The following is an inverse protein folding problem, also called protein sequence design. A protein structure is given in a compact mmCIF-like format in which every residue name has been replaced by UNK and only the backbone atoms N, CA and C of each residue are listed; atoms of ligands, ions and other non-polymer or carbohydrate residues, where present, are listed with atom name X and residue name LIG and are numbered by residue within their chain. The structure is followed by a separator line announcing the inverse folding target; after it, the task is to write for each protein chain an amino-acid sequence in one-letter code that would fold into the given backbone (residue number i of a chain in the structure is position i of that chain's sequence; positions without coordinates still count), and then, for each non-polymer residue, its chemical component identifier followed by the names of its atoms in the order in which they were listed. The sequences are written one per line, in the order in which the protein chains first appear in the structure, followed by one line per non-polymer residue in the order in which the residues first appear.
data_IF_150659769453
#
_entry.id   IF_150659769453
#
_cell.length_a   1.000
_cell.length_b   1.000
_cell.length_c   1.000
_cell.angle_alpha   90.00
_cell.angle_beta   90.00
_cell.angle_gamma   90.00
#
_symmetry.space_group_name_H-M   'P 1'
#
loop_
_entity.id
_entity.type
_entity.pdbx_description
1 polymer ?
#
# COMPACT_ATOMS: atom_id res chain seq x y z
N UNK A 1 13.26 1.10 -3.37
CA UNK A 1 13.78 -0.39 -3.53
C UNK A 1 15.11 -0.88 -2.70
N UNK A 2 15.03 -1.98 -2.16
CA UNK A 2 16.04 -2.87 -1.63
C UNK A 2 16.19 -3.87 -2.40
N UNK A 3 16.81 -4.23 -2.81
CA UNK A 3 17.48 -5.46 -3.85
C UNK A 3 16.06 -5.69 -4.82
N UNK A 4 15.71 -6.74 -4.74
CA UNK A 4 14.79 -7.64 -5.35
C UNK A 4 13.18 -7.35 -4.56
N UNK A 5 13.23 -5.85 -3.61
CA UNK A 5 12.23 -6.09 -2.73
C UNK A 5 11.76 -4.59 -3.01
N UNK A 6 10.17 -4.42 -2.81
CA UNK A 6 9.86 -2.98 -3.88
C UNK A 6 8.88 -2.88 -2.03
N UNK A 7 8.89 -1.76 -1.84
CA UNK A 7 8.53 -0.75 -1.11
C UNK A 7 7.42 0.14 -1.20
N UNK A 8 6.52 0.07 -0.98
CA UNK A 8 5.90 1.31 -1.30
C UNK A 8 4.59 1.68 0.20
N UNK A 9 4.42 2.73 0.50
CA UNK A 9 3.30 3.27 1.78
C UNK A 9 2.95 5.36 1.59
N UNK A 10 2.39 5.33 2.25
CA UNK A 10 1.18 6.94 1.95
C UNK A 10 2.26 7.85 3.21
N UNK A 11 3.04 7.73 3.44
CA UNK A 11 4.07 8.51 4.13
C UNK A 11 5.45 8.21 4.74
N UNK A 12 6.17 8.66 5.58
CA UNK A 12 7.99 9.01 6.03
C UNK A 12 7.90 7.44 6.66
N UNK A 13 6.92 6.88 7.32
CA UNK A 13 7.36 5.40 7.27
C UNK A 13 8.03 4.39 6.43
N UNK A 14 7.83 4.98 5.45
CA UNK A 14 8.72 4.08 3.69
C UNK A 14 10.42 4.01 4.33
N UNK A 15 10.60 5.23 4.93
CA UNK A 15 12.50 5.11 5.63
C UNK A 15 12.53 4.64 7.01
N UNK A 16 11.11 4.13 7.32
CA UNK A 16 11.38 3.45 8.67
C UNK A 16 11.30 1.69 8.43
N UNK A 17 10.89 1.55 7.09
CA UNK A 17 10.90 0.43 7.10
C UNK A 17 12.00 -0.06 5.98
N UNK A 18 12.48 0.76 5.40
CA UNK A 18 13.36 0.65 4.47
C UNK A 18 14.82 0.17 5.55
N UNK A 19 15.64 1.21 6.62
CA UNK A 19 16.48 1.34 7.49
C UNK A 19 16.35 -0.01 8.67
N UNK A 20 14.98 -0.25 8.73
CA UNK A 20 15.13 -1.68 10.10
C UNK A 20 15.10 -2.99 8.90
N UNK A 21 14.69 -3.11 8.19
CA UNK A 21 14.98 -4.38 6.65
C UNK A 21 16.14 -4.08 6.43
N UNK A 22 16.64 -3.06 6.11
CA UNK A 22 18.60 -3.13 5.88
C UNK A 22 19.34 -3.57 7.41
N UNK A 23 19.25 -3.44 8.50
CA UNK A 23 19.26 -3.82 9.76
C UNK A 23 19.10 -5.40 9.74
N UNK A 24 18.13 -6.12 8.80
CA UNK A 24 17.86 -7.21 8.87
C UNK A 24 16.44 -7.55 9.82
N UNK A 25 15.69 -6.28 9.70
CA UNK A 25 14.21 -6.99 10.34
C UNK A 25 13.24 -6.86 8.88
N UNK A 26 12.15 -7.75 9.43
CA UNK A 26 10.87 -8.39 8.62
C UNK A 26 10.35 -7.14 8.77
N UNK A 27 9.32 -6.92 7.24
CA UNK A 27 8.51 -6.17 7.35
C UNK A 27 7.16 -5.87 8.30
N UNK A 28 6.82 -6.71 9.22
CA UNK A 28 6.15 -6.44 9.88
C UNK A 28 6.96 -6.02 11.57
N UNK A 29 8.13 -6.53 11.75
CA UNK A 29 8.92 -6.14 12.75
C UNK A 29 9.18 -4.67 12.45
N UNK A 30 9.49 -4.21 11.38
CA UNK A 30 9.49 -2.74 10.85
C UNK A 30 9.17 -2.27 11.38
N UNK A 31 7.47 -2.08 10.94
CA UNK A 31 6.27 -1.43 11.15
C UNK A 31 5.75 -1.05 12.93
N UNK A 32 6.49 -2.21 13.97
CA UNK A 32 5.68 -2.17 15.10
C UNK A 32 6.47 -0.78 15.75
N UNK A 33 7.18 0.20 15.36
CA UNK A 33 7.58 0.98 16.18
C UNK A 33 6.90 2.30 15.56
N UNK A 34 5.95 2.00 14.65
CA UNK A 34 5.16 3.02 13.92
C UNK A 34 3.62 2.76 14.66
N UNK A 35 3.03 3.78 13.89
CA UNK A 35 1.62 3.98 14.56
C UNK A 35 1.33 4.79 13.26
N UNK A 36 -0.56 5.11 13.70
CA UNK A 36 -1.07 5.74 12.69
C UNK A 36 -0.57 7.44 12.70
N UNK A 37 -0.80 8.21 11.80
CA UNK A 37 -0.20 9.69 11.90
C UNK A 37 -1.22 10.34 12.75
N UNK A 38 -0.46 11.63 13.87
CA UNK A 38 -1.33 12.04 14.56
C UNK A 38 -2.03 13.65 14.86
N UNK A 39 -2.42 13.52 13.54
CA UNK A 39 -3.25 14.42 12.82
C UNK A 39 -4.89 14.32 13.33
N UNK A 40 -5.35 14.53 14.73
CA UNK A 40 -6.12 14.69 15.30
C UNK A 40 -7.31 15.70 14.13
N UNK A 41 -8.84 15.23 14.03
CA UNK A 41 -9.60 14.03 14.97
C UNK A 41 -9.42 13.14 13.44
N UNK A 42 -8.67 12.89 12.91
CA UNK A 42 -8.69 11.73 12.02
C UNK A 42 -7.89 10.55 12.02
N UNK A 43 -6.63 10.83 12.80
CA UNK A 43 -5.69 9.82 12.92
C UNK A 43 -5.56 9.28 11.89
N UNK A 44 -5.03 9.71 11.15
CA UNK A 44 -5.03 9.02 9.47
C UNK A 44 -4.23 7.75 9.30
N UNK A 45 -5.18 6.53 8.74
CA UNK A 45 -4.07 5.05 8.77
C UNK A 45 -2.83 5.65 7.94
N UNK A 46 -2.12 4.67 8.33
CA UNK A 46 -0.45 4.54 7.70
C UNK A 46 -0.23 3.30 7.15
N UNK A 47 -0.70 3.44 5.81
CA UNK A 47 -0.63 2.12 4.88
C UNK A 47 0.24 1.61 4.61
N UNK A 48 0.51 0.79 3.73
CA UNK A 48 2.28 0.05 3.80
C UNK A 48 1.64 -1.00 2.67
N UNK A 49 3.00 -1.36 1.63
CA UNK A 49 2.95 -2.75 0.73
C UNK A 49 4.13 -2.98 0.63
N UNK A 50 4.78 -4.49 0.76
CA UNK A 50 5.95 -4.81 0.06
C UNK A 50 5.78 -5.90 -1.00
N UNK A 51 6.22 -6.17 -1.58
CA UNK A 51 6.77 -7.10 -2.73
C UNK A 51 7.94 -7.90 -2.70
N UNK A 52 7.91 -8.98 -2.73
CA UNK A 52 9.34 -9.67 -2.72
C UNK A 52 9.35 -10.59 -3.76
N UNK A 53 10.79 -10.83 -4.46
CA UNK A 53 10.86 -11.72 -5.29
C UNK A 53 11.88 -12.80 -4.50
N UNK A 54 11.93 -12.87 -3.69
CA UNK A 54 13.06 -14.05 -2.68
C UNK A 54 12.68 -15.12 -2.67
N UNK A 55 13.24 -16.16 -3.43
CA UNK A 55 12.38 -17.57 -3.04
C UNK A 55 11.22 -17.62 -3.18
N UNK A 56 10.66 -17.12 -4.51
CA UNK A 56 9.58 -17.27 -5.30
C UNK A 56 8.94 -15.72 -5.47
N UNK A 57 7.50 -15.32 -5.16
CA UNK A 57 6.75 -14.32 -5.02
C UNK A 57 5.27 -14.15 -4.13
N UNK A 58 5.98 -13.34 -3.11
CA UNK A 58 4.99 -12.97 -2.20
C UNK A 58 4.95 -10.97 -2.02
N UNK A 59 3.80 -10.86 -1.51
CA UNK A 59 3.37 -9.30 -1.44
C UNK A 59 2.82 -9.91 0.10
N UNK A 60 2.68 -8.60 0.80
CA UNK A 60 1.99 -8.19 2.04
C UNK A 60 1.40 -6.72 1.71
N UNK A 61 0.50 -6.41 2.42
CA UNK A 61 -0.17 -5.13 2.70
C UNK A 61 -0.40 -4.86 4.09
N UNK A 62 -0.31 -3.39 4.74
CA UNK A 62 -0.14 -3.06 6.17
C UNK A 62 -0.85 -1.82 6.43
N UNK A 63 -2.22 -2.03 7.73
CA UNK A 63 -2.28 -1.19 8.01
C UNK A 63 -2.32 -0.71 9.94
N UNK A 64 -1.30 0.67 10.21
CA UNK A 64 -1.28 1.25 11.14
C UNK A 64 -2.35 1.49 11.46
N UNK A 65 -3.59 2.20 12.49
CA UNK A 65 -4.99 2.79 12.62
C UNK A 65 -5.08 2.89 14.17
N UNK A 66 -5.77 3.90 14.49
CA UNK A 66 -6.41 3.96 15.83
C UNK A 66 -7.28 3.08 16.23
N UNK A 67 -7.33 2.72 17.31
CA UNK A 67 -8.65 2.18 17.78
C UNK A 67 -9.70 2.82 18.08
N UNK A 68 -10.68 2.83 17.42
CA UNK A 68 -12.08 4.02 17.40
C UNK A 68 -11.77 5.23 17.07
N UNK A 69 -10.82 5.60 16.58
CA UNK A 69 -10.18 7.21 17.21
C UNK A 69 -9.89 7.46 18.32
N UNK A 70 -9.36 6.34 19.19
CA UNK A 70 -8.72 6.31 20.49
C UNK A 70 -6.67 6.55 20.10
N UNK A 71 -6.64 8.09 19.92
CA UNK A 71 -4.75 8.44 19.96
C UNK A 71 -3.87 7.99 20.61
N UNK A 72 -4.19 6.76 21.68
CA UNK A 72 -3.47 6.22 22.85
C UNK A 72 -3.60 4.51 22.41
N UNK A 73 -4.41 3.66 21.64
CA UNK A 73 -4.93 3.22 21.10
C UNK A 73 -4.33 2.70 19.65
N UNK A 74 -3.13 1.94 18.92
CA UNK A 74 -2.67 1.89 17.66
C UNK A 74 -2.72 0.03 17.36
N UNK A 75 -3.62 -0.13 16.60
CA UNK A 75 -3.99 -1.39 16.15
C UNK A 75 -3.29 -1.52 14.77
N UNK A 76 -2.76 -2.92 14.66
CA UNK A 76 -1.57 -3.40 13.34
C UNK A 76 -2.18 -4.13 12.98
N UNK A 77 -2.42 -4.51 11.42
CA UNK A 77 -2.61 -5.27 10.74
C UNK A 77 -1.45 -5.34 9.55
N UNK A 78 -1.39 -6.86 9.38
CA UNK A 78 -0.19 -7.00 8.26
C UNK A 78 -1.26 -8.48 7.45
N UNK A 79 -1.50 -8.41 6.01
CA UNK A 79 -1.85 -9.17 5.48
C UNK A 79 -1.20 -9.58 4.45
N UNK A 80 -0.62 -11.34 4.41
CA UNK A 80 0.26 -11.77 3.66
C UNK A 80 -0.21 -12.67 2.76
N UNK A 81 0.17 -12.22 1.46
CA UNK A 81 -0.31 -13.44 0.10
C UNK A 81 0.70 -13.94 -0.45
N UNK A 82 0.85 -15.51 0.24
CA UNK A 82 2.13 -16.53 -0.49
C UNK A 82 1.29 -16.66 -2.07
N UNK A 83 2.42 -17.11 -2.92
CA UNK A 83 1.71 -17.50 -4.03
C UNK A 83 0.79 -17.08 -4.49
N UNK A 84 0.77 -15.96 -4.91
CA UNK A 84 -0.49 -15.02 -5.62
C UNK A 84 -1.12 -15.45 -6.68
N UNK A 85 -2.76 -15.33 -6.94
CA UNK A 85 -3.01 -15.90 -8.06
C UNK A 85 -3.15 -14.78 -8.99
N UNK A 86 -2.52 -15.57 -10.04
CA UNK A 86 -2.46 -14.37 -11.79
C UNK A 86 -4.00 -13.64 -11.77
N UNK A 87 -4.25 -12.60 -12.28
CA UNK A 87 -5.47 -11.89 -12.40
C UNK A 87 -6.15 -11.27 -11.26
N UNK A 88 -5.54 -11.64 -9.75
CA UNK A 88 -6.09 -11.41 -8.55
C UNK A 88 -5.01 -10.34 -8.19
N UNK A 89 -5.74 -9.59 -7.80
CA UNK A 89 -4.97 -8.34 -6.49
C UNK A 89 -5.74 -8.08 -5.41
N UNK A 90 -5.23 -7.31 -4.44
CA UNK A 90 -5.75 -6.56 -3.17
C UNK A 90 -5.59 -5.04 -3.05
N UNK A 91 -6.53 -4.56 -2.71
CA UNK A 91 -6.55 -2.97 -3.09
C UNK A 91 -6.47 -2.94 -1.05
N UNK A 92 -6.09 -1.77 -0.50
CA UNK A 92 -6.07 -1.16 0.21
C UNK A 92 -6.20 0.12 0.35
N UNK A 93 -6.95 1.18 1.44
CA UNK A 93 -6.84 2.90 1.73
C UNK A 93 -6.91 3.04 2.76
N UNK A 94 -6.83 4.26 2.70
CA UNK A 94 -7.07 5.32 4.56
C UNK A 94 -8.05 4.68 4.90
N UNK A 95 -9.25 5.39 4.27
CA UNK A 95 -10.34 6.30 4.42
C UNK A 95 -11.61 5.21 4.00
N UNK A 96 -12.43 4.67 4.40
CA UNK A 96 -13.94 3.80 3.48
C UNK A 96 -14.53 4.73 3.03
N UNK A 97 -14.78 6.12 3.45
CA UNK A 97 -15.58 7.21 2.58
C UNK A 97 -15.22 8.38 3.36
N UNK A 98 -16.38 9.51 2.97
CA UNK A 98 -16.57 10.32 3.87
C UNK A 98 -16.76 10.22 5.54
N UNK A 99 -17.19 10.94 5.98
CA UNK A 99 -16.82 11.30 7.37
C UNK A 99 -16.39 12.60 7.68
N UNK A 100 -16.37 12.74 9.06
CA UNK A 100 -15.54 13.95 10.80
C UNK A 100 -16.07 13.51 11.94
N UNK A 101 -15.04 12.80 12.14
CA UNK A 101 -14.02 12.66 11.71
C UNK A 101 -14.04 11.14 10.49
N UNK A 102 -13.18 11.37 9.74
CA UNK A 102 -12.90 10.76 8.63
C UNK A 102 -12.88 8.79 9.11
N UNK A 103 -14.03 7.98 8.52
CA UNK A 103 -13.32 6.46 9.04
C UNK A 103 -13.06 5.79 8.24
N UNK A 104 -11.32 5.07 9.48
CA UNK A 104 -10.31 4.65 9.04
C UNK A 104 -11.38 2.91 8.30
N UNK A 105 -10.14 2.98 7.19
CA UNK A 105 -10.41 1.37 6.73
C UNK A 105 -10.58 0.35 7.55
N UNK A 106 -11.70 -0.83 7.19
CA UNK A 106 -12.05 -2.02 8.21
C UNK A 106 -12.12 -3.05 7.46
N UNK A 107 -11.52 -4.60 8.11
CA UNK A 107 -11.24 -5.46 7.61
C UNK A 107 -10.51 -6.14 6.41
N UNK A 108 -10.30 -7.11 5.21
CA UNK A 108 -9.29 -7.38 5.06
C UNK A 108 -9.40 -6.74 3.71
N UNK A 109 -8.19 -6.02 2.85
CA UNK A 109 -8.20 -5.42 1.59
C UNK A 109 -8.89 -6.24 0.93
N UNK A 110 -9.46 -4.59 0.01
CA UNK A 110 -10.87 -5.57 -0.78
C UNK A 110 -9.84 -6.08 -2.26
N UNK A 111 -10.45 -7.91 -2.90
CA UNK A 111 -10.09 -8.18 -4.01
C UNK A 111 -10.66 -7.52 -5.02
N UNK A 112 -9.46 -7.20 -6.07
CA UNK A 112 -9.46 -6.59 -7.53
C UNK A 112 -8.83 -7.53 -8.81
N UNK A 113 -10.15 -7.31 -9.42
CA UNK A 113 -9.10 -7.96 -10.82
C UNK A 113 -8.20 -7.16 -10.84
N UNK A 114 -7.06 -7.85 -11.94
CA UNK A 114 -6.18 -7.21 -12.27
C UNK A 114 -5.47 -7.80 -13.67
N UNK A 115 -6.04 -6.83 -15.24
CA UNK A 115 -6.07 -7.15 -16.29
C UNK A 115 -4.98 -6.06 -17.11
N UNK A 116 -4.98 -6.76 -18.62
CA UNK A 116 -4.44 -6.15 -19.73
C UNK A 116 -3.52 -5.79 -19.14
N UNK A 117 -2.25 -5.10 -20.09
CA UNK A 117 -0.77 -4.52 -19.98
C UNK A 117 -0.98 -3.26 -19.01
N UNK A 118 -0.04 -2.59 -19.08
CA UNK A 118 0.41 -1.67 -18.14
C UNK A 118 -0.63 -0.50 -18.48
N UNK A 119 -0.73 -0.24 -19.68
CA UNK A 119 -1.56 1.19 -20.27
C UNK A 119 -2.84 1.16 -20.03
N UNK A 120 -3.20 -0.33 -20.40
CA UNK A 120 -4.96 -0.80 -20.25
C UNK A 120 -4.86 -0.50 -18.51
N UNK A 121 -4.49 -0.81 -17.85
CA UNK A 121 -4.95 -0.55 -16.44
C UNK A 121 -4.58 0.31 -16.00
N UNK A 122 -3.44 1.22 -16.27
CA UNK A 122 -3.11 2.45 -15.56
C UNK A 122 -4.58 3.38 -16.09
N UNK A 123 -4.94 3.54 -17.18
CA UNK A 123 -6.10 4.23 -17.75
C UNK A 123 -7.43 3.74 -16.78
N UNK A 124 -7.22 2.17 -16.58
CA UNK A 124 -8.70 2.01 -16.14
C UNK A 124 -8.84 2.43 -14.59
N UNK A 125 -7.58 2.63 -13.80
CA UNK A 125 -7.42 2.91 -12.49
C UNK A 125 -7.41 4.05 -12.66
N UNK A 126 -6.93 4.94 -13.13
CA UNK A 126 -7.12 6.35 -13.53
C UNK A 126 -8.67 6.99 -13.74
N UNK A 127 -9.76 6.31 -14.68
CA UNK A 127 -10.65 6.54 -14.80
C UNK A 127 -11.43 6.60 -13.69
N UNK A 128 -11.55 5.36 -12.88
CA UNK A 128 -12.07 4.53 -11.57
C UNK A 128 -12.05 5.79 -10.84
N UNK A 129 -11.03 6.51 -10.39
CA UNK A 129 -10.72 7.75 -9.80
C UNK A 129 -11.54 8.93 -9.80
N UNK A 130 -12.40 9.28 -8.41
CA UNK A 130 -12.98 10.60 -7.86
C UNK A 130 -12.16 11.37 -8.92
N UNK A 131 -12.67 12.66 -9.98
CA UNK A 131 -12.20 13.38 -10.73
C UNK A 131 -11.81 14.28 -10.02
N UNK A 132 -12.85 14.89 -9.18
CA UNK A 132 -12.41 16.30 -8.02
C UNK A 132 -11.10 16.13 -6.94
N UNK A 133 -11.15 14.42 -6.21
CA UNK A 133 -9.91 14.26 -6.05
C UNK A 133 -8.86 13.67 -6.24
N UNK A 134 -8.80 13.02 -7.40
CA UNK A 134 -7.54 12.78 -7.56
C UNK A 134 -6.35 13.61 -7.90
N UNK A 135 -4.88 13.16 -7.92
CA UNK A 135 -3.67 13.97 -7.79
C UNK A 135 -2.94 13.71 -8.75
N UNK A 136 -2.36 12.36 -8.21
CA UNK A 136 -1.79 11.46 -9.39
C UNK A 136 -1.89 9.99 -9.17
N UNK A 137 -1.37 9.12 -10.04
CA UNK A 137 -1.46 7.55 -10.04
C UNK A 137 0.24 7.38 -10.23
N UNK A 138 0.56 6.20 -9.45
CA UNK A 138 1.82 5.81 -10.17
C UNK A 138 1.27 4.31 -10.19
N UNK A 139 2.02 3.53 -11.41
CA UNK A 139 1.70 2.27 -11.85
C UNK A 139 3.03 1.39 -12.26
N UNK A 140 3.20 0.13 -11.87
CA UNK A 140 4.66 -0.60 -11.99
C UNK A 140 4.34 -1.83 -11.95
N UNK A 141 4.31 -2.22 -13.39
CA UNK A 141 4.89 -3.63 -13.44
C UNK A 141 6.04 -4.29 -13.36
N UNK A 142 6.21 -5.65 -13.02
CA UNK A 142 6.95 -6.03 -12.93
C UNK A 142 7.28 -7.75 -13.25
N UNK A 143 8.15 -7.93 -14.13
CA UNK A 143 8.11 -9.17 -14.36
C UNK A 143 8.62 -10.07 -13.54
N UNK A 144 8.25 -10.85 -13.41
CA UNK A 144 8.56 -11.90 -12.31
C UNK A 144 9.96 -12.59 -12.37
N UNK A 145 10.54 -13.12 -13.78
CA UNK A 145 11.44 -13.86 -13.76
C UNK A 145 12.51 -13.03 -13.87
N UNK A 146 12.22 -12.22 -14.39
CA UNK A 146 13.85 -11.35 -14.47
C UNK A 146 13.68 -9.92 -13.83
N UNK A 147 12.81 -9.33 -13.41
CA UNK A 147 12.88 -8.79 -12.24
C UNK A 147 12.38 -6.86 -13.50
N UNK A 148 12.60 -7.13 -14.52
CA UNK A 148 12.47 -5.63 -15.40
C UNK A 148 11.24 -5.39 -14.81
N UNK A 149 11.27 -4.00 -14.80
CA UNK A 149 10.20 -3.00 -14.12
C UNK A 149 9.79 -2.31 -15.68
N UNK A 150 8.39 -1.90 -15.52
CA UNK A 150 7.55 -1.11 -16.33
C UNK A 150 7.10 0.01 -15.60
N UNK A 151 6.74 1.25 -15.78
CA UNK A 151 6.32 2.67 -14.76
C UNK A 151 5.17 3.32 -15.54
N UNK A 152 4.36 3.72 -15.20
CA UNK A 152 3.68 4.86 -15.75
C UNK A 152 3.29 5.87 -14.15
N UNK A 153 3.29 6.71 -14.52
CA UNK A 153 3.08 8.26 -13.90
C UNK A 153 2.11 9.06 -14.34
N UNK A 154 0.81 9.19 -13.60
CA UNK A 154 -0.38 10.09 -14.65
C UNK A 154 -0.68 11.21 -13.29
N UNK A 155 -0.98 12.81 -14.40
CA UNK A 155 -0.83 13.25 -13.17
C UNK A 155 -2.13 14.58 -13.32
N UNK A 156 -3.09 14.65 -12.56
CA UNK A 156 -4.28 15.87 -12.70
C UNK A 156 -3.98 16.66 -13.73
N UNK A 157 -2.86 17.54 -13.61
CA UNK A 157 -2.36 18.83 -14.32
C UNK A 157 -0.84 19.35 -14.99
N UNK A 158 -0.81 18.03 -15.72
CA UNK A 158 0.15 17.85 -16.99
C UNK A 158 -0.68 17.75 -17.87
#
# INVERSE_FOLDING_TARGET
VLGDTTIVTNGDQTDTVYDQMLAGKTFEESLRIREFEPDAPNYTPRISGIIERKDGYQYALSILKSADGNPDSCQRYTFTYSNPIAGVGHFIHTYQGDGNPLPSFEGEPEKVAIEGDIDTFTNAVWDSLNPENKVSLFVRFIDLKTGKAETRIVNKNQ
#
